data_IF_777334968037
#
_entry.id   IF_777334968037
#
_cell.length_a   1.000
_cell.length_b   1.000
_cell.length_c   1.000
_cell.angle_alpha   90.00
_cell.angle_beta   90.00
_cell.angle_gamma   90.00
#
_symmetry.space_group_name_H-M   'P 1'
#
loop_
_entity.id
_entity.type
_entity.pdbx_description
1 polymer ?
#
# COMPACT_ATOMS: atom_id res chain seq x y z
N UNK A 1 44.39 -23.97 -14.31
CA UNK A 1 43.54 -23.22 -13.24
C UNK A 1 42.27 -23.64 -13.61
N UNK A 2 41.41 -24.29 -12.64
CA UNK A 2 40.49 -25.08 -13.28
C UNK A 2 38.75 -24.15 -13.25
N UNK A 3 38.53 -24.53 -14.38
CA UNK A 3 37.01 -24.22 -14.63
C UNK A 3 36.15 -24.75 -13.31
N UNK A 4 35.41 -24.05 -13.18
CA UNK A 4 34.41 -24.37 -11.86
C UNK A 4 33.09 -24.73 -12.43
N UNK A 5 32.63 -26.06 -13.37
CA UNK A 5 31.36 -26.20 -13.74
C UNK A 5 30.35 -26.40 -12.38
N UNK A 6 29.71 -26.06 -11.93
CA UNK A 6 28.52 -25.61 -11.23
C UNK A 6 27.50 -26.40 -12.23
N UNK A 7 27.77 -27.58 -11.80
CA UNK A 7 26.64 -28.49 -11.84
C UNK A 7 25.35 -28.19 -11.23
N UNK A 8 24.25 -27.82 -11.33
CA UNK A 8 22.63 -27.24 -11.35
C UNK A 8 22.58 -29.36 -10.78
N UNK A 9 22.22 -29.78 -9.66
CA UNK A 9 21.80 -31.32 -9.55
C UNK A 9 20.17 -31.37 -9.30
N UNK A 10 19.52 -31.34 -10.53
CA UNK A 10 18.31 -31.14 -9.85
C UNK A 10 17.82 -32.35 -9.44
N UNK A 11 17.63 -32.21 -7.91
CA UNK A 11 17.02 -33.02 -6.76
C UNK A 11 15.42 -33.34 -7.13
N UNK A 12 14.76 -33.95 -7.76
CA UNK A 12 13.34 -34.18 -7.02
C UNK A 12 13.31 -34.66 -6.24
N UNK A 13 12.77 -33.58 -5.48
CA UNK A 13 12.53 -33.80 -3.99
C UNK A 13 11.25 -34.61 -4.31
N UNK A 14 10.81 -35.86 -3.62
CA UNK A 14 9.45 -36.66 -3.64
C UNK A 14 8.86 -35.71 -3.12
N UNK A 15 7.44 -35.17 -3.78
CA UNK A 15 6.50 -34.45 -2.92
C UNK A 15 6.07 -35.52 -1.84
N UNK A 16 5.06 -34.84 -0.66
CA UNK A 16 4.48 -35.64 -0.05
C UNK A 16 3.30 -36.13 -0.08
N UNK A 17 2.57 -37.50 0.51
CA UNK A 17 1.48 -37.94 -0.11
C UNK A 17 0.47 -36.38 0.16
N UNK A 18 0.14 -35.95 0.99
CA UNK A 18 -0.42 -34.27 1.02
C UNK A 18 -0.44 -33.84 0.51
N UNK A 19 0.94 -32.67 -0.25
CA UNK A 19 1.13 -32.27 -1.21
C UNK A 19 0.92 -32.39 -2.49
N UNK A 20 0.98 -34.23 -3.02
CA UNK A 20 0.51 -34.33 -3.87
C UNK A 20 -0.99 -34.35 -4.34
N UNK A 21 -1.87 -34.41 -3.39
CA UNK A 21 -3.15 -34.41 -2.90
C UNK A 21 -3.89 -33.01 -3.16
N UNK A 22 -3.47 -32.25 -2.68
CA UNK A 22 -3.38 -30.71 -2.62
C UNK A 22 -3.16 -29.94 -4.20
N UNK A 23 -2.19 -30.34 -4.38
CA UNK A 23 -1.83 -29.98 -5.95
C UNK A 23 -2.44 -30.68 -7.19
N UNK A 24 -3.28 -31.94 -6.82
CA UNK A 24 -4.26 -32.33 -7.82
C UNK A 24 -5.59 -31.60 -7.78
N UNK A 25 -5.71 -31.31 -6.44
CA UNK A 25 -6.99 -30.39 -6.30
C UNK A 25 -6.97 -28.90 -6.73
N UNK A 26 -6.35 -28.46 -6.12
CA UNK A 26 -5.80 -26.82 -6.72
C UNK A 26 -5.61 -26.89 -8.32
N UNK A 27 -4.92 -27.55 -8.65
CA UNK A 27 -4.35 -27.51 -9.80
C UNK A 27 -6.31 -27.70 -10.73
N UNK A 28 -6.97 -28.28 -10.56
CA UNK A 28 -8.25 -28.52 -10.88
C UNK A 28 -9.01 -27.64 -10.68
N UNK A 29 -9.07 -27.08 -9.84
CA UNK A 29 -9.46 -25.69 -9.39
C UNK A 29 -9.37 -24.36 -10.31
N UNK A 30 -8.06 -23.99 -10.35
CA UNK A 30 -7.43 -23.16 -10.83
C UNK A 30 -7.92 -23.37 -12.62
N UNK A 31 -7.95 -24.48 -13.01
CA UNK A 31 -8.31 -24.85 -14.19
C UNK A 31 -9.31 -24.72 -15.17
N UNK A 32 -10.22 -24.29 -14.14
CA UNK A 32 -11.72 -23.53 -14.57
C UNK A 32 -11.52 -22.39 -14.45
N UNK A 33 -10.29 -21.60 -13.66
CA UNK A 33 -10.14 -20.18 -13.84
C UNK A 33 -9.15 -19.96 -15.23
N UNK A 34 -8.00 -20.38 -15.42
CA UNK A 34 -7.05 -20.64 -16.81
C UNK A 34 -6.04 -21.46 -16.56
N UNK A 35 -5.60 -22.12 -17.60
CA UNK A 35 -4.68 -22.93 -17.86
C UNK A 35 -3.29 -22.35 -17.19
N UNK A 36 -3.09 -20.69 -17.14
CA UNK A 36 -2.11 -20.27 -16.07
C UNK A 36 -1.82 -20.55 -15.27
N UNK A 37 -3.34 -20.24 -14.60
CA UNK A 37 -3.00 -20.53 -12.70
C UNK A 37 -2.87 -21.76 -12.63
N UNK A 38 -3.53 -22.61 -13.59
CA UNK A 38 -3.24 -24.03 -12.82
C UNK A 38 -1.87 -24.96 -13.12
N UNK A 39 -1.11 -24.38 -13.98
CA UNK A 39 0.09 -23.99 -14.34
C UNK A 39 1.29 -23.59 -13.00
N UNK A 40 1.15 -22.27 -12.70
CA UNK A 40 1.47 -21.64 -11.54
C UNK A 40 1.29 -22.49 -10.14
N UNK A 41 -0.16 -23.33 -10.20
CA UNK A 41 -0.36 -24.05 -9.02
C UNK A 41 0.82 -24.64 -9.07
N UNK A 42 1.17 -25.74 -10.35
CA UNK A 42 2.32 -27.03 -9.99
C UNK A 42 3.34 -26.30 -9.95
N UNK A 43 3.89 -25.25 -10.46
CA UNK A 43 5.20 -25.14 -10.85
C UNK A 43 5.65 -24.33 -10.26
N UNK A 44 4.77 -23.30 -8.89
CA UNK A 44 5.28 -22.32 -8.33
C UNK A 44 4.76 -22.89 -6.86
N UNK A 45 3.30 -22.60 -6.73
CA UNK A 45 2.75 -22.19 -5.37
C UNK A 45 3.34 -23.50 -4.70
N UNK A 46 2.76 -24.96 -5.62
CA UNK A 46 3.08 -26.40 -4.47
C UNK A 46 4.35 -26.62 -3.80
N UNK A 47 5.64 -26.26 -5.13
CA UNK A 47 6.82 -26.62 -4.62
C UNK A 47 7.49 -25.54 -3.43
N UNK A 48 6.86 -24.55 -3.57
CA UNK A 48 7.36 -23.16 -2.52
C UNK A 48 6.71 -23.53 -1.13
N UNK A 49 5.36 -24.11 -1.56
CA UNK A 49 4.52 -24.41 0.12
C UNK A 49 5.00 -25.65 0.82
N UNK A 50 5.55 -26.81 -0.05
CA UNK A 50 5.39 -28.27 0.64
C UNK A 50 7.15 -27.90 0.62
N UNK A 51 8.03 -27.04 1.16
CA UNK A 51 9.33 -26.84 1.58
C UNK A 51 9.35 -26.17 2.72
N UNK A 52 8.17 -25.59 2.98
CA UNK A 52 8.23 -24.33 4.39
C UNK A 52 8.58 -25.81 5.91
N UNK A 53 9.02 -25.17 6.84
CA UNK A 53 9.27 -25.83 7.56
C UNK A 53 8.40 -27.13 8.14
N UNK A 54 6.90 -26.64 8.28
CA UNK A 54 5.74 -27.01 9.19
C UNK A 54 4.68 -27.09 7.54
N UNK A 55 5.10 -28.21 6.87
CA UNK A 55 4.04 -27.88 5.34
C UNK A 55 3.39 -28.84 5.44
N UNK A 56 3.14 -29.68 6.35
CA UNK A 56 1.91 -31.11 6.48
C UNK A 56 0.44 -30.57 7.01
N UNK A 57 0.63 -29.17 8.38
CA UNK A 57 0.00 -28.52 8.77
C UNK A 57 -0.57 -27.24 7.93
N UNK A 58 0.51 -26.25 7.53
CA UNK A 58 -0.22 -25.33 6.25
C UNK A 58 -0.98 -26.19 4.70
N UNK A 59 -0.20 -27.38 4.30
CA UNK A 59 -1.15 -27.60 3.23
C UNK A 59 -2.43 -28.06 3.48
N UNK A 60 -2.95 -28.72 4.81
CA UNK A 60 -3.99 -29.39 5.91
C UNK A 60 -4.89 -27.37 5.89
N UNK A 61 -4.48 -26.80 7.04
CA UNK A 61 -5.22 -25.39 6.36
C UNK A 61 -5.42 -24.49 5.06
N UNK A 62 -4.69 -25.10 3.94
CA UNK A 62 -5.46 -24.74 2.79
C UNK A 62 -5.90 -25.63 2.19
N UNK A 63 -5.73 -26.40 2.45
CA UNK A 63 -7.30 -27.67 1.65
C UNK A 63 -8.54 -27.26 3.10
N UNK A 64 -8.36 -27.14 4.21
CA UNK A 64 -9.53 -26.42 4.76
C UNK A 64 -10.00 -25.34 4.19
N UNK A 65 -9.48 -24.22 4.39
CA UNK A 65 -10.15 -23.02 4.54
C UNK A 65 -10.87 -23.04 2.52
N UNK A 66 -9.70 -23.60 2.00
CA UNK A 66 -10.34 -23.88 0.29
C UNK A 66 -11.53 -24.31 -0.10
N UNK A 67 -11.95 -25.64 0.95
CA UNK A 67 -12.96 -26.00 1.56
C UNK A 67 -14.25 -25.44 2.09
N UNK A 68 -13.76 -24.20 2.93
CA UNK A 68 -14.32 -23.13 3.39
C UNK A 68 -14.95 -22.52 2.28
N UNK A 69 -14.55 -22.09 1.51
CA UNK A 69 -14.73 -21.29 0.51
C UNK A 69 -15.24 -21.20 -0.84
N UNK A 70 -15.44 -22.77 -0.69
CA UNK A 70 -15.92 -23.43 -1.77
C UNK A 70 -17.59 -23.55 -1.40
N UNK A 71 -17.20 -23.71 0.01
CA UNK A 71 -18.96 -24.09 0.47
C UNK A 71 -19.53 -22.59 0.55
N UNK A 72 -18.61 -21.70 0.54
CA UNK A 72 -19.34 -20.00 1.10
C UNK A 72 -19.70 -19.74 -0.37
N UNK A 73 -19.53 -20.30 -1.69
CA UNK A 73 -19.67 -19.89 -3.04
C UNK A 73 -18.71 -18.45 -3.59
N UNK A 74 -17.19 -18.92 -2.59
CA UNK A 74 -15.99 -17.78 -3.03
C UNK A 74 -16.22 -18.32 -4.39
N UNK A 75 -15.90 -16.76 -4.98
CA UNK A 75 -15.36 -17.25 -6.56
C UNK A 75 -14.07 -17.88 -6.74
N UNK A 76 -13.78 -18.42 -7.50
CA UNK A 76 -12.32 -19.27 -7.66
C UNK A 76 -11.36 -18.41 -8.68
N UNK A 77 -12.14 -17.46 -9.39
CA UNK A 77 -10.79 -16.44 -10.24
C UNK A 77 -10.78 -14.95 -9.44
N UNK A 78 -11.20 -15.04 -8.70
CA UNK A 78 -11.08 -13.77 -7.78
C UNK A 78 -10.63 -14.59 -5.86
N UNK A 79 -11.80 -14.65 -5.26
CA UNK A 79 -11.14 -15.12 -3.96
C UNK A 79 -10.30 -16.24 -3.65
N UNK A 80 -10.55 -17.28 -4.14
CA UNK A 80 -9.61 -18.50 -4.18
C UNK A 80 -7.96 -18.58 -4.56
N UNK A 81 -8.27 -17.95 -6.07
CA UNK A 81 -7.07 -17.25 -6.42
C UNK A 81 -6.12 -16.42 -5.39
N UNK A 82 -6.74 -15.06 -4.98
CA UNK A 82 -6.36 -14.27 -4.44
C UNK A 82 -5.55 -14.30 -2.70
N UNK A 83 -6.94 -15.87 -2.50
CA UNK A 83 -5.71 -16.67 -1.22
C UNK A 83 -5.04 -17.27 -1.64
N UNK A 84 -4.78 -18.10 -2.27
CA UNK A 84 -3.67 -18.52 -2.78
C UNK A 84 -2.09 -17.85 -3.53
N UNK A 85 -2.49 -16.72 -3.57
CA UNK A 85 -1.81 -15.89 -3.89
C UNK A 85 -1.17 -15.64 -2.86
N UNK A 86 -1.94 -15.12 -1.70
CA UNK A 86 -1.47 -14.47 0.00
C UNK A 86 -0.38 -15.79 0.45
N UNK A 87 -1.22 -17.36 0.21
CA UNK A 87 -0.31 -18.10 1.10
C UNK A 87 0.98 -18.18 0.24
N UNK A 88 0.94 -18.13 -0.98
CA UNK A 88 2.57 -17.81 -1.74
C UNK A 88 3.23 -16.70 -1.02
N UNK A 89 2.84 -15.40 -0.70
CA UNK A 89 3.62 -14.66 -0.33
C UNK A 89 4.03 -15.00 1.09
N UNK A 90 3.26 -15.67 2.29
CA UNK A 90 3.43 -16.28 3.00
C UNK A 90 4.47 -17.34 3.76
N UNK A 91 4.80 -18.06 2.13
CA UNK A 91 5.45 -18.99 2.38
C UNK A 91 6.88 -18.43 2.11
N UNK A 92 7.09 -17.19 2.16
CA UNK A 92 8.74 -16.99 2.13
C UNK A 92 8.83 -16.66 3.35
N UNK A 93 10.23 -16.95 3.77
CA UNK A 93 10.87 -17.30 5.25
C UNK A 93 10.72 -15.69 6.39
N UNK A 94 10.76 -14.74 5.33
CA UNK A 94 10.69 -13.51 6.07
C UNK A 94 9.56 -12.89 6.62
N UNK A 95 8.36 -13.83 6.13
CA UNK A 95 6.74 -13.61 6.16
C UNK A 95 5.94 -14.82 6.84
N UNK A 96 6.56 -15.66 7.08
CA UNK A 96 6.10 -16.93 7.64
C UNK A 96 5.90 -16.61 8.77
N UNK A 97 6.01 -15.49 9.61
CA UNK A 97 5.70 -15.28 10.89
C UNK A 97 4.42 -14.57 10.85
N UNK A 98 3.71 -14.45 9.65
CA UNK A 98 2.40 -13.99 9.78
C UNK A 98 1.40 -15.36 9.41
N UNK A 99 1.68 -16.32 9.76
CA UNK A 99 0.83 -17.48 9.12
C UNK A 99 -0.73 -17.00 9.94
N UNK A 100 -0.21 -17.41 11.04
CA UNK A 100 -1.27 -17.64 12.90
C UNK A 100 -1.76 -16.21 12.00
N UNK A 101 -1.33 -15.09 12.58
CA UNK A 101 -2.09 -14.06 12.06
C UNK A 101 -2.95 -13.97 11.07
N UNK A 102 -2.58 -14.13 10.20
CA UNK A 102 -3.79 -14.40 8.80
C UNK A 102 -4.84 -14.79 8.96
N UNK A 103 -4.58 -16.44 9.10
CA UNK A 103 -5.63 -16.96 9.30
C UNK A 103 -6.67 -16.86 10.14
N UNK A 104 -6.20 -16.74 11.35
CA UNK A 104 -6.99 -15.90 12.86
C UNK A 104 -7.95 -14.76 12.10
N UNK A 105 -7.11 -14.08 11.73
CA UNK A 105 -7.81 -12.76 11.12
C UNK A 105 -9.16 -13.21 10.24
N UNK A 106 -8.93 -14.16 9.35
CA UNK A 106 -9.79 -14.51 8.29
C UNK A 106 -11.31 -15.28 8.73
N UNK A 107 -10.35 -16.56 10.43
CA UNK A 107 -11.53 -17.02 10.53
C UNK A 107 -12.96 -16.36 10.68
N UNK A 108 -12.95 -15.44 11.20
CA UNK A 108 -14.62 -14.80 11.80
C UNK A 108 -15.59 -13.99 10.61
N UNK A 109 -14.78 -14.33 9.54
CA UNK A 109 -14.94 -14.08 8.07
C UNK A 109 -16.29 -14.74 7.22
N UNK A 110 -16.12 -16.27 7.65
CA UNK A 110 -16.88 -16.88 7.36
C UNK A 110 -17.98 -17.53 7.86
N UNK A 111 -18.15 -16.49 9.21
CA UNK A 111 -19.34 -16.82 9.99
C UNK A 111 -20.62 -16.98 9.50
N UNK A 112 -20.83 -15.85 8.82
CA UNK A 112 -22.42 -15.11 8.32
C UNK A 112 -22.01 -14.40 6.88
N UNK A 113 -23.07 -15.33 6.13
CA UNK A 113 -23.31 -14.46 4.79
C UNK A 113 -22.73 -13.67 4.32
N UNK A 114 -23.26 -12.59 5.04
CA UNK A 114 -23.44 -10.52 5.63
C UNK A 114 -22.57 -10.52 4.98
N UNK A 115 -21.17 -11.35 5.68
CA UNK A 115 -19.48 -10.69 5.52
C UNK A 115 -18.85 -11.49 4.58
N UNK A 116 -19.69 -11.60 3.28
CA UNK A 116 -19.09 -12.24 2.51
C UNK A 116 -18.19 -10.95 1.58
N UNK A 117 -18.79 -9.40 1.47
CA UNK A 117 -18.57 -8.81 0.47
C UNK A 117 -17.13 -7.91 1.14
N UNK A 118 -17.22 -8.22 2.63
CA UNK A 118 -16.19 -7.60 3.28
C UNK A 118 -14.86 -8.90 3.29
N UNK A 119 -15.35 -9.85 3.21
CA UNK A 119 -14.41 -11.09 2.99
C UNK A 119 -13.65 -10.91 1.46
N UNK A 120 -14.17 -11.21 0.70
CA UNK A 120 -13.71 -10.40 -0.81
C UNK A 120 -13.23 -9.82 -0.92
N UNK A 121 -13.22 -8.03 -0.17
CA UNK A 121 -12.50 -7.04 -0.43
C UNK A 121 -11.09 -7.36 0.34
N UNK A 122 -11.04 -8.43 1.56
CA UNK A 122 -9.67 -8.68 2.65
C UNK A 122 -9.19 -9.61 1.78
N UNK A 123 -9.71 -10.88 0.58
CA UNK A 123 -9.28 -11.57 -0.22
C UNK A 123 -8.13 -10.80 -0.70
N UNK A 124 -9.00 -9.91 -1.97
CA UNK A 124 -8.26 -9.04 -2.94
C UNK A 124 -7.15 -8.61 -2.11
N UNK A 125 -7.00 -7.77 -0.98
CA UNK A 125 -6.35 -7.07 -0.63
C UNK A 125 -4.68 -7.56 0.02
N UNK A 126 -5.43 -9.08 0.54
CA UNK A 126 -4.42 -9.64 0.72
C UNK A 126 -2.95 -10.07 0.41
N UNK A 127 -2.91 -10.67 -1.11
CA UNK A 127 -1.61 -10.70 -1.82
C UNK A 127 -0.62 -9.27 -1.47
N UNK A 128 -1.64 -8.40 -2.07
CA UNK A 128 -0.36 -7.28 -1.99
C UNK A 128 0.07 -6.52 -0.56
N UNK A 129 -0.67 -7.04 0.03
CA UNK A 129 -0.42 -6.60 1.71
C UNK A 129 0.64 -7.28 2.45
N UNK A 130 0.29 -8.74 2.36
CA UNK A 130 1.51 -9.50 2.90
C UNK A 130 3.03 -9.58 2.02
N UNK A 131 2.87 -9.57 0.45
CA UNK A 131 3.74 -9.57 -0.20
C UNK A 131 5.09 -8.07 -0.08
N UNK A 132 4.31 -7.29 -0.14
CA UNK A 132 4.97 -6.16 -0.17
C UNK A 132 4.46 -4.58 0.65
N UNK A 133 3.22 -4.94 1.13
CA UNK A 133 2.88 -3.82 2.55
C UNK A 133 1.84 -3.03 1.81
N UNK A 134 1.37 -3.47 0.77
CA UNK A 134 0.43 -2.47 -0.37
C UNK A 134 -0.63 -2.72 0.13
N UNK A 135 -1.11 -1.62 0.85
CA UNK A 135 -2.57 -1.57 1.17
C UNK A 135 -3.67 -1.17 0.04
N UNK A 136 -3.50 -0.92 -0.71
CA UNK A 136 -4.69 -0.44 -1.65
C UNK A 136 -3.77 -0.99 -3.10
N UNK A 137 -4.46 -0.91 -4.57
CA UNK A 137 -4.14 -1.04 -5.23
C UNK A 137 -4.90 -0.57 -6.66
N UNK A 138 -5.21 0.08 -7.25
CA UNK A 138 -6.22 0.34 -8.41
C UNK A 138 -5.00 0.55 -9.87
N UNK A 139 -5.57 0.36 -10.84
CA UNK A 139 -4.86 -0.12 -11.75
C UNK A 139 -3.21 1.08 -12.71
N UNK A 140 -3.42 1.85 -12.26
CA UNK A 140 -2.43 3.02 -12.33
C UNK A 140 -1.75 3.43 -11.37
N UNK A 141 -1.80 3.13 -9.73
CA UNK A 141 -1.64 3.48 -8.27
C UNK A 141 -2.04 2.71 -7.55
N UNK A 142 -1.03 2.99 -6.52
CA UNK A 142 -1.01 2.00 -4.86
C UNK A 142 -0.93 2.74 -3.86
N UNK A 143 -1.31 2.57 -2.62
CA UNK A 143 -1.01 2.83 -1.32
C UNK A 143 -0.36 2.06 -0.14
N UNK A 144 1.24 1.88 -0.42
CA UNK A 144 1.83 1.18 0.03
C UNK A 144 2.84 1.80 1.55
N UNK A 145 3.01 0.63 2.83
CA UNK A 145 3.54 0.82 3.81
C UNK A 145 5.30 0.39 3.32
N UNK A 146 6.02 1.70 4.02
CA UNK A 146 7.50 1.48 3.97
C UNK A 146 8.32 0.32 4.52
N UNK A 147 7.00 -0.24 5.43
CA UNK A 147 7.24 -1.47 6.85
C UNK A 147 6.35 -2.32 7.06
N UNK A 148 6.73 -3.50 7.05
CA UNK A 148 5.53 -4.31 7.75
C UNK A 148 5.35 -4.41 9.32
N UNK A 149 5.61 -2.82 9.57
CA UNK A 149 4.76 -2.30 10.70
C UNK A 149 3.58 -2.30 11.40
N UNK A 150 2.27 -3.34 10.72
CA UNK A 150 1.37 -3.56 10.72
C UNK A 150 0.75 -4.73 11.09
N UNK A 151 -0.77 -4.85 11.68
CA UNK A 151 -1.39 -5.35 12.54
C UNK A 151 -2.86 -5.47 12.01
N UNK A 152 -3.42 -6.65 11.94
CA UNK A 152 -4.87 -7.28 11.35
C UNK A 152 -5.30 -7.48 12.93
N UNK A 153 -6.30 -7.20 13.22
CA UNK A 153 -7.33 -7.20 14.25
C UNK A 153 -8.97 -6.97 13.89
N UNK A 154 -9.81 -7.70 14.95
CA UNK A 154 -11.28 -7.38 14.90
C UNK A 154 -11.66 -6.59 16.34
N UNK A 155 -11.87 -5.05 15.97
CA UNK A 155 -12.28 -3.85 17.47
C UNK A 155 -13.61 -4.56 17.15
N UNK A 156 -14.28 -4.85 17.69
CA UNK A 156 -15.10 -5.81 17.78
C UNK A 156 -15.73 -6.70 16.81
N UNK A 157 -16.82 -5.63 15.88
CA UNK A 157 -17.00 -6.84 14.69
C UNK A 157 -16.77 -5.95 13.85
N UNK A 158 -15.56 -4.92 14.05
CA UNK A 158 -14.94 -4.30 12.63
C UNK A 158 -13.39 -4.93 12.33
N UNK A 159 -13.43 -4.84 11.34
CA UNK A 159 -12.00 -5.88 10.55
C UNK A 159 -11.11 -4.42 10.22
N UNK A 160 -9.95 -4.71 11.07
CA UNK A 160 -8.94 -3.39 11.41
C UNK A 160 -8.15 -3.53 11.18
N UNK A 161 -7.14 -2.96 10.03
CA UNK A 161 -5.51 -2.74 9.76
C UNK A 161 -5.17 -1.21 11.07
N UNK A 162 -4.02 -1.70 12.11
CA UNK A 162 -3.58 -0.65 11.87
C UNK A 162 -1.77 -0.52 11.51
N UNK A 163 -1.30 0.31 11.63
CA UNK A 163 0.27 0.50 11.40
C UNK A 163 0.75 1.70 12.58
N UNK A 164 1.84 2.09 12.88
CA UNK A 164 3.10 2.84 13.24
C UNK A 164 4.14 2.99 13.09
N UNK A 165 4.36 4.51 13.29
CA UNK A 165 5.56 4.91 12.76
C UNK A 165 6.53 4.30 11.62
N UNK A 166 5.31 4.13 10.52
CA UNK A 166 5.49 3.86 9.08
C UNK A 166 5.67 5.23 8.19
N UNK A 167 6.05 5.05 6.89
CA UNK A 167 5.91 5.90 6.21
C UNK A 167 5.08 5.48 4.74
N UNK A 168 3.88 5.93 4.40
CA UNK A 168 2.68 5.92 4.09
C UNK A 168 3.05 6.61 2.70
N UNK A 169 2.81 5.86 0.83
CA UNK A 169 3.48 6.39 0.10
C UNK A 169 2.06 6.19 -0.84
N UNK A 170 1.43 7.09 -1.53
CA UNK A 170 1.03 7.03 -3.01
C UNK A 170 1.87 7.01 -4.21
N UNK A 171 2.03 6.13 -4.95
CA UNK A 171 3.15 5.32 -6.02
C UNK A 171 2.26 5.43 -7.31
N UNK A 172 2.99 5.83 -8.49
CA UNK A 172 2.72 4.99 -9.87
C UNK A 172 3.73 4.64 -10.25
N UNK A 173 4.21 4.42 -12.00
CA UNK A 173 4.86 4.62 -12.70
C UNK A 173 5.69 5.51 -12.84
N UNK A 174 5.44 6.37 -12.69
CA UNK A 174 6.29 6.91 -13.04
C UNK A 174 6.61 8.56 -11.96
N UNK A 175 5.91 8.32 -10.60
CA UNK A 175 5.39 9.79 -9.58
C UNK A 175 5.09 8.57 -8.44
N UNK A 176 5.88 9.54 -7.30
CA UNK A 176 4.94 9.26 -5.84
C UNK A 176 5.21 10.51 -5.01
N UNK A 177 3.87 10.77 -3.68
CA UNK A 177 4.39 11.07 -2.64
C UNK A 177 4.24 10.58 -1.33
N UNK A 178 4.82 10.58 -0.42
CA UNK A 178 5.06 10.04 0.97
C UNK A 178 4.93 10.88 1.78
N UNK A 179 4.13 10.17 3.04
CA UNK A 179 3.64 10.77 4.26
C UNK A 179 4.81 10.04 5.42
N UNK A 180 5.36 10.93 5.68
CA UNK A 180 6.78 10.61 6.29
C UNK A 180 6.17 10.40 8.47
N UNK A 181 6.54 9.14 8.68
CA UNK A 181 6.20 9.16 10.20
C UNK A 181 5.12 9.06 10.78
N UNK A 182 3.83 8.62 9.87
CA UNK A 182 2.62 8.39 10.48
C UNK A 182 2.04 7.22 11.08
N UNK A 183 1.19 7.28 11.13
CA UNK A 183 0.24 6.15 11.86
C UNK A 183 -1.31 5.81 11.59
N UNK A 184 -1.70 4.94 11.34
CA UNK A 184 -3.42 4.98 11.16
C UNK A 184 -4.10 3.86 11.52
N UNK A 185 -4.90 3.85 11.20
CA UNK A 185 -6.33 2.90 11.36
C UNK A 185 -7.22 2.78 10.44
N UNK A 186 -7.27 2.14 9.60
CA UNK A 186 -8.54 1.95 8.37
C UNK A 186 -9.21 0.62 8.82
N UNK A 187 -10.49 1.28 8.44
CA UNK A 187 -11.54 -0.42 8.83
C UNK A 187 -11.72 -0.77 7.58
N UNK A 188 -11.44 -2.02 7.40
CA UNK A 188 -11.64 -2.73 6.01
C UNK A 188 -12.59 -2.98 5.15
N UNK A 189 -13.92 -2.07 5.81
CA UNK A 189 -15.13 -2.07 5.23
C UNK A 189 -15.29 -0.75 4.49
N UNK A 190 -14.54 0.07 4.70
CA UNK A 190 -14.87 1.34 4.18
C UNK A 190 -13.55 1.35 3.27
N UNK A 191 -12.85 2.70 2.09
CA UNK A 191 -11.78 3.08 1.67
C UNK A 191 -10.93 4.60 2.54
N UNK A 192 -11.49 5.06 3.41
CA UNK A 192 -10.95 6.00 4.53
C UNK A 192 -10.36 5.32 5.26
N UNK A 193 -8.95 6.03 5.32
CA UNK A 193 -8.00 5.36 6.27
C UNK A 193 -7.55 6.74 7.18
N UNK A 194 -7.98 6.61 8.19
CA UNK A 194 -7.52 7.69 9.18
C UNK A 194 -6.09 7.30 9.61
N UNK A 195 -5.52 8.52 9.19
CA UNK A 195 -3.89 8.86 9.27
C UNK A 195 -3.52 10.01 10.56
N UNK A 196 -2.31 9.83 11.35
CA UNK A 196 -1.93 10.72 12.14
C UNK A 196 -1.55 11.38 11.62
N UNK A 197 -0.67 12.74 12.69
CA UNK A 197 -0.05 13.62 11.94
C UNK A 197 1.60 13.14 11.21
N UNK A 198 1.63 14.03 10.22
CA UNK A 198 3.03 13.25 9.88
C UNK A 198 3.45 14.68 8.60
N UNK A 199 4.63 14.19 7.77
CA UNK A 199 5.30 15.36 7.68
C UNK A 199 5.47 14.53 5.78
N UNK A 200 5.32 15.84 5.07
CA UNK A 200 5.11 15.47 3.46
C UNK A 200 6.35 16.57 2.68
N UNK A 201 6.80 16.08 2.19
CA UNK A 201 8.26 17.03 1.49
C UNK A 201 7.59 17.74 -0.07
N UNK A 202 8.79 18.59 -0.97
CA UNK A 202 8.36 18.68 -2.06
C UNK A 202 9.28 18.30 -3.10
N UNK A 203 9.09 16.20 -2.69
CA UNK A 203 10.36 15.20 -3.24
C UNK A 203 9.43 15.37 -4.74
N UNK A 204 10.20 15.53 -5.73
CA UNK A 204 10.58 15.16 -7.35
C UNK A 204 10.20 16.80 -8.01
N UNK A 205 10.40 17.51 -7.21
CA UNK A 205 10.06 19.42 -7.76
C UNK A 205 11.45 19.51 -7.78
N UNK A 206 11.60 21.19 -8.20
CA UNK A 206 13.16 21.77 -8.17
C UNK A 206 13.42 22.44 -6.70
N UNK A 207 12.65 22.06 -5.61
CA UNK A 207 13.22 22.36 -5.07
C UNK A 207 13.56 21.22 -3.35
N UNK A 208 14.72 21.68 -2.80
CA UNK A 208 15.46 21.03 -1.62
C UNK A 208 14.16 20.38 -0.62
N UNK A 209 13.95 19.11 -0.96
CA UNK A 209 13.30 18.06 0.21
C UNK A 209 13.25 18.54 2.01
N UNK A 210 14.57 18.67 2.04
CA UNK A 210 14.40 18.84 3.31
C UNK A 210 14.34 20.35 4.17
N UNK A 211 14.19 21.08 3.32
CA UNK A 211 14.24 22.90 3.24
C UNK A 211 12.93 23.30 2.67
N UNK A 212 12.01 22.29 2.22
CA UNK A 212 10.75 22.38 1.77
C UNK A 212 9.77 21.42 2.09
N UNK A 213 8.95 21.84 2.94
CA UNK A 213 7.93 20.65 3.44
C UNK A 213 6.98 20.86 3.98
N UNK A 214 5.80 20.15 4.28
CA UNK A 214 4.61 20.27 5.58
C UNK A 214 4.39 19.53 6.40
N UNK A 215 4.29 19.94 7.46
CA UNK A 215 3.72 19.37 8.99
C UNK A 215 1.85 19.26 8.34
N UNK A 216 1.47 17.90 8.37
CA UNK A 216 -0.17 17.80 8.24
C UNK A 216 -0.40 17.12 9.76
N UNK A 217 -1.91 17.62 9.41
CA UNK A 217 -2.50 17.09 11.27
C UNK A 217 -2.84 16.16 10.98
N UNK A 218 -3.45 15.19 11.98
CA UNK A 218 -4.20 13.71 11.36
C UNK A 218 -5.36 13.99 10.50
N UNK A 219 -5.47 13.50 9.94
CA UNK A 219 -6.63 13.65 8.65
C UNK A 219 -7.15 11.82 8.08
N UNK A 220 -8.10 12.04 7.39
CA UNK A 220 -8.35 10.82 6.45
C UNK A 220 -7.95 11.15 4.67
N UNK A 221 -7.67 9.57 4.58
CA UNK A 221 -7.30 9.71 3.49
C UNK A 221 -7.68 8.64 2.17
N UNK A 222 -8.69 9.00 1.54
CA UNK A 222 -9.38 8.65 0.54
C UNK A 222 -8.37 7.02 -0.35
N UNK A 223 -8.26 6.05 0.38
CA UNK A 223 -7.35 4.57 -0.88
C UNK A 223 -7.50 5.09 -2.27
N UNK A 224 -8.76 5.18 -2.13
CA UNK A 224 -9.14 5.40 -4.14
C UNK A 224 -9.00 6.41 -5.16
N UNK A 225 -8.45 7.22 -4.35
CA UNK A 225 -7.69 8.39 -4.81
C UNK A 225 -6.11 8.48 -4.30
N UNK A 226 -5.56 8.87 -5.89
CA UNK A 226 -4.25 9.08 -6.09
C UNK A 226 -4.04 10.49 -5.52
N UNK A 227 -4.74 11.15 -4.31
CA UNK A 227 -4.75 13.01 -4.34
C UNK A 227 -4.83 12.92 -2.59
N UNK A 228 -4.89 13.89 -2.01
CA UNK A 228 -5.04 14.08 -0.61
C UNK A 228 -5.39 15.46 -0.53
N UNK A 229 -5.75 15.79 0.00
CA UNK A 229 -6.77 17.25 0.46
C UNK A 229 -6.34 17.22 2.17
N UNK A 230 -5.17 18.64 2.34
CA UNK A 230 -5.40 18.61 4.10
C UNK A 230 -5.86 20.01 4.14
N UNK A 231 -6.88 20.38 4.44
CA UNK A 231 -7.28 22.26 4.50
C UNK A 231 -6.87 23.14 5.13
N UNK A 232 -5.85 22.30 6.44
CA UNK A 232 -4.88 23.59 7.29
C UNK A 232 -3.74 22.91 7.92
N UNK A 233 -2.53 23.31 7.44
CA UNK A 233 -1.13 22.63 7.71
C UNK A 233 -0.13 24.02 7.65
N UNK A 234 0.87 23.42 8.42
CA UNK A 234 1.92 24.48 8.63
C UNK A 234 2.90 23.81 7.36
N UNK A 235 3.28 24.49 6.73
CA UNK A 235 4.34 24.60 5.53
C UNK A 235 5.80 25.48 6.15
N UNK A 236 6.73 24.62 5.63
CA UNK A 236 8.05 25.63 5.99
C UNK A 236 9.00 25.38 4.49
N UNK A 237 9.35 26.19 4.22
CA UNK A 237 10.68 26.68 3.28
C UNK A 237 11.48 27.77 3.24
N UNK A 238 12.68 27.12 2.74
CA UNK A 238 13.87 28.34 2.83
C UNK A 238 13.74 29.70 2.75
N UNK A 239 12.68 29.90 1.89
CA UNK A 239 12.09 31.25 1.69
C UNK A 239 11.21 32.15 2.33
N UNK A 240 11.25 31.32 3.46
CA UNK A 240 10.60 32.09 4.53
C UNK A 240 10.75 31.98 5.84
N UNK A 241 11.32 32.63 6.72
CA UNK A 241 11.88 32.81 8.03
C UNK A 241 10.88 32.36 9.37
N UNK A 242 9.49 32.54 8.84
CA UNK A 242 8.63 32.02 9.31
C UNK A 242 7.56 31.07 8.72
N UNK A 243 7.23 29.95 9.94
CA UNK A 243 5.97 28.78 8.59
C UNK A 243 4.79 29.29 8.59
N UNK A 244 4.72 29.08 7.52
CA UNK A 244 3.59 29.84 6.58
C UNK A 244 1.94 28.61 7.02
N UNK A 245 0.83 29.16 7.55
CA UNK A 245 -0.32 28.06 7.46
C UNK A 245 -1.29 28.24 6.31
N UNK A 246 -1.93 27.25 6.07
CA UNK A 246 -2.43 27.35 4.61
C UNK A 246 -3.16 26.02 4.40
N UNK A 247 -3.80 25.66 2.88
CA UNK A 247 -4.24 24.45 2.80
C UNK A 247 -3.20 23.68 2.07
N UNK A 248 -2.99 22.12 2.06
CA UNK A 248 -2.31 21.69 1.20
C UNK A 248 -3.29 20.34 0.37
N UNK A 249 -2.39 20.56 -0.79
CA UNK A 249 -3.02 19.08 -1.85
C UNK A 249 -1.78 18.58 -2.42
N UNK A 250 -1.55 16.86 -2.19
CA UNK A 250 -0.54 16.22 -3.14
C UNK A 250 -1.43 15.19 -3.77
N UNK A 251 -1.17 15.22 -4.52
CA UNK A 251 -1.49 14.24 -6.21
C UNK A 251 -0.37 13.79 -6.95
N UNK A 252 -0.74 12.33 -7.33
CA UNK A 252 0.16 11.81 -8.18
C UNK A 252 0.15 12.74 -9.95
N UNK A 253 1.07 12.88 -10.39
CA UNK A 253 1.63 13.66 -11.69
C UNK A 253 2.54 12.82 -12.10
N UNK A 254 1.95 12.42 -13.78
CA UNK A 254 3.31 11.96 -14.87
C UNK A 254 3.51 13.10 -15.04
N UNK A 255 5.28 13.70 -15.22
CA UNK A 255 5.62 14.79 -15.69
C UNK A 255 6.72 14.53 -16.08
N UNK A 256 7.39 14.93 -17.27
CA UNK A 256 8.61 14.64 -18.26
C UNK A 256 10.13 14.91 -17.42
N UNK A 257 9.38 16.18 -16.42
CA UNK A 257 10.89 16.72 -15.73
C UNK A 257 10.19 17.64 -14.28
N UNK A 258 11.18 17.46 -13.31
CA UNK A 258 11.10 18.47 -12.16
C UNK A 258 10.15 19.56 -12.22
N UNK A 259 11.06 20.11 -12.95
CA UNK A 259 10.21 21.92 -13.42
C UNK A 259 8.85 21.85 -13.84
N UNK A 260 8.54 20.67 -14.21
CA UNK A 260 7.11 20.91 -14.81
C UNK A 260 6.12 20.04 -13.89
N UNK A 261 6.59 19.63 -12.90
CA UNK A 261 6.03 19.17 -11.46
C UNK A 261 4.91 20.32 -11.03
N UNK A 262 3.54 20.23 -10.66
CA UNK A 262 2.82 21.05 -10.09
C UNK A 262 2.14 20.54 -8.82
N UNK A 263 2.26 19.90 -8.37
CA UNK A 263 2.22 19.32 -6.55
C UNK A 263 3.72 18.41 -6.75
N UNK A 264 3.42 18.76 -4.83
CA UNK A 264 2.12 19.03 -4.37
C UNK A 264 2.09 20.39 -4.24
N UNK A 265 0.68 20.92 -3.62
CA UNK A 265 0.52 22.52 -3.43
C UNK A 265 0.02 22.86 -2.39
N UNK A 266 0.77 24.02 -2.03
CA UNK A 266 0.18 24.90 -0.69
C UNK A 266 -0.28 26.03 -0.85
N UNK A 267 -1.36 26.41 -0.29
CA UNK A 267 -1.81 27.73 -0.48
C UNK A 267 -1.82 28.64 0.66
N UNK A 268 -0.75 29.59 1.23
CA UNK A 268 -1.14 29.97 2.78
C UNK A 268 -2.57 30.45 2.69
N UNK A 269 -3.16 30.76 4.00
CA UNK A 269 -4.17 31.89 4.21
C UNK A 269 -3.61 32.87 4.33
N UNK A 270 -2.36 33.42 4.91
CA UNK A 270 -2.20 35.15 4.60
C UNK A 270 -2.24 35.98 3.60
N UNK A 271 -2.62 37.03 3.77
CA UNK A 271 -2.79 37.68 2.29
C UNK A 271 -1.55 38.48 2.56
N UNK A 272 -0.86 38.52 3.07
CA UNK A 272 0.51 39.10 3.04
C UNK A 272 1.79 38.20 3.75
N UNK A 273 2.69 37.64 3.30
CA UNK A 273 3.55 36.83 3.54
C UNK A 273 5.05 37.35 3.21
N UNK A 274 6.25 37.67 3.99
CA UNK A 274 7.53 38.03 3.49
C UNK A 274 8.43 36.71 3.06
N UNK A 275 8.89 36.63 2.22
CA UNK A 275 9.33 35.13 1.53
C UNK A 275 11.11 36.49 0.69
N UNK A 276 11.74 35.84 0.79
CA UNK A 276 13.53 36.26 0.75
C UNK A 276 13.69 35.37 -0.25
N UNK A 277 15.01 35.76 -0.88
CA UNK A 277 15.28 35.21 -2.12
C UNK A 277 14.63 34.38 -3.00
N UNK A 278 13.52 34.77 -3.27
CA UNK A 278 12.35 34.44 -4.55
C UNK A 278 12.91 34.67 -5.86
N UNK A 279 13.67 36.11 -6.34
CA UNK A 279 14.83 35.66 -7.34
C UNK A 279 16.16 36.48 -6.12
N UNK A 280 17.12 36.00 -6.98
CA UNK A 280 18.65 36.71 -6.15
C UNK A 280 18.19 37.80 -5.65
N UNK A 281 18.17 37.85 -4.55
CA UNK A 281 18.52 39.41 -3.84
C UNK A 281 17.19 39.68 -3.47
N UNK A 282 16.38 39.43 -3.91
CA UNK A 282 14.99 39.91 -4.10
C UNK A 282 13.46 39.48 -2.87
N UNK A 283 13.06 40.63 -2.26
CA UNK A 283 12.09 40.06 -1.03
C UNK A 283 10.38 40.27 -1.98
N UNK A 284 10.39 39.17 -1.70
CA UNK A 284 8.75 39.22 -2.19
C UNK A 284 7.45 39.06 -0.96
N UNK A 285 6.52 40.21 -0.87
CA UNK A 285 5.81 40.61 0.19
C UNK A 285 4.00 40.24 -0.66
N UNK A 286 3.61 39.49 -0.32
CA UNK A 286 1.54 39.28 -0.83
C UNK A 286 1.34 37.92 -0.07
N UNK A 287 0.45 37.27 -0.54
CA UNK A 287 -0.39 35.93 -0.69
C UNK A 287 0.38 35.42 -1.66
N UNK A 288 0.55 34.03 -1.14
CA UNK A 288 1.51 32.94 -1.64
C UNK A 288 0.97 31.24 -1.99
N UNK A 289 0.83 31.23 -2.82
CA UNK A 289 0.68 29.50 -3.56
C UNK A 289 2.40 28.83 -3.80
N UNK A 290 2.33 27.65 -3.33
CA UNK A 290 3.41 27.15 -3.56
C UNK A 290 2.26 26.07 -5.16
N UNK A 291 3.41 25.91 -6.05
CA UNK A 291 2.50 24.87 -7.16
C UNK A 291 3.50 24.34 -7.70
N UNK A 292 4.10 22.97 -7.00
CA UNK A 292 5.09 22.28 -7.36
C UNK A 292 6.01 22.79 -7.31
N UNK A 293 6.81 23.02 -8.59
CA UNK A 293 8.10 23.85 -8.86
C UNK A 293 7.94 25.34 -8.77
N UNK A 294 6.89 25.88 -9.12
CA UNK A 294 6.40 27.04 -8.99
C UNK A 294 5.81 27.85 -7.98
N UNK A 295 6.30 29.10 -7.45
CA UNK A 295 6.16 29.99 -6.66
C UNK A 295 5.14 31.15 -7.35
N UNK A 296 3.80 31.06 -6.81
CA UNK A 296 2.62 31.97 -7.64
C UNK A 296 2.59 33.14 -6.16
N UNK A 297 2.18 34.33 -6.37
CA UNK A 297 1.74 35.48 -5.96
C UNK A 297 0.13 35.35 -6.38
N UNK A 298 -0.76 35.34 -5.14
CA UNK A 298 -2.21 35.57 -5.05
C UNK A 298 -2.61 36.15 -3.92
N UNK A 299 -4.10 36.53 -4.48
CA UNK A 299 -4.93 37.19 -3.78
C UNK A 299 -5.91 36.56 -3.30
N UNK A 300 -6.20 36.33 -1.96
CA UNK A 300 -7.51 35.58 -1.39
C UNK A 300 -8.62 36.88 -2.03
N UNK A 301 -9.42 36.19 -2.69
CA UNK A 301 -10.47 37.00 -2.91
C UNK A 301 -11.78 36.21 -2.33
N UNK A 302 -11.68 36.76 -1.14
CA UNK A 302 -12.50 36.65 -0.04
C UNK A 302 -13.37 38.82 0.18
N UNK A 303 -13.99 39.19 -0.87
CA UNK A 303 -14.85 40.02 -1.32
C UNK A 303 -15.47 40.55 -2.52
N UNK A 304 -16.19 40.23 -3.34
CA UNK A 304 -16.77 40.79 -4.33
C UNK A 304 -18.37 40.58 -3.76
#
# INVERSE_FOLDING_TARGET
MMTFCLAFAGGAIAQSEPCDALESRLSATMEKVSKEDSRWIKKTLIPTLCIVPDSERWVATVDSVVTIMENNRISPSEGIRNYLQAVLALSDPEKQWRWQEYHSFLDPMWSKRKKRKITNKFLALSPGLIANNILFASGNYRWELDSAKWELAWLGDVPTLTFQSTNLSARNQSDHFTLLNTSGEWDLRDEDCAIGPSTITWEGTSFAPDQNYARLPSTSIDLKDDLMRVPSCIMHSELSKAPLMGSFVAKLESVKSPEAKTYPRFRCADEQVTLEDVFEQTTYIGGVQFKGSKILGIRNNEQL
#
